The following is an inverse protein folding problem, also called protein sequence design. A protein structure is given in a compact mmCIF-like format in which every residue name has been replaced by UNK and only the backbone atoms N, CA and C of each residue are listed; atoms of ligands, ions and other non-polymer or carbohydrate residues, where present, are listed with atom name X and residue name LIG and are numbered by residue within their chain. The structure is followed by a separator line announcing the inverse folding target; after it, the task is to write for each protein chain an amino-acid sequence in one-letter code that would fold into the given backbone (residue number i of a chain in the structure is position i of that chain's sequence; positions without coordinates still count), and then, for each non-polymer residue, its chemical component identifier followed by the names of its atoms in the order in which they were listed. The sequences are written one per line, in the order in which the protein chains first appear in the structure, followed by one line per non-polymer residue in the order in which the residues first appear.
data_IF_783836448980
#
_entry.id   IF_783836448980
#
_cell.length_a   1.000
_cell.length_b   1.000
_cell.length_c   1.000
_cell.angle_alpha   90.00
_cell.angle_beta   90.00
_cell.angle_gamma   90.00
#
_symmetry.space_group_name_H-M   'P 1'
#
loop_
_entity.id
_entity.type
_entity.pdbx_description
1 polymer ?
#
# COMPACT_ATOMS: atom_id res chain seq x y z
N UNK A 1 -18.40 11.79 -2.58
CA UNK A 1 -17.16 12.81 -3.06
C UNK A 1 -16.24 11.88 -3.65
N UNK A 2 -16.07 11.95 -4.84
CA UNK A 2 -14.79 11.51 -5.76
C UNK A 2 -13.52 11.20 -4.54
N UNK A 3 -13.10 10.71 -4.10
CA UNK A 3 -11.92 10.21 -3.73
C UNK A 3 -10.96 10.40 -4.84
N UNK A 4 -10.43 11.96 -4.60
CA UNK A 4 -9.71 12.49 -6.18
C UNK A 4 -8.11 11.71 -6.13
N UNK A 5 -7.55 11.67 -6.75
CA UNK A 5 -6.28 10.78 -7.14
C UNK A 5 -5.56 11.75 -6.53
N UNK A 6 -5.16 11.66 -5.15
CA UNK A 6 -3.96 12.58 -4.57
C UNK A 6 -2.65 12.52 -5.61
N UNK A 7 -2.23 13.80 -6.22
CA UNK A 7 -1.52 14.02 -7.14
C UNK A 7 -0.20 14.22 -6.28
N UNK A 8 0.62 14.17 -6.93
CA UNK A 8 1.80 14.61 -6.70
C UNK A 8 2.69 15.41 -5.87
N UNK A 9 1.56 16.83 -6.42
CA UNK A 9 2.07 18.12 -6.07
C UNK A 9 1.36 18.17 -4.26
N UNK A 10 -0.04 17.76 -3.96
CA UNK A 10 -0.73 17.69 -2.92
C UNK A 10 -0.06 16.94 -2.36
N UNK A 11 0.59 16.10 -2.19
CA UNK A 11 1.83 14.80 -1.79
C UNK A 11 2.74 16.60 -0.78
N UNK A 12 3.46 16.47 -2.01
CA UNK A 12 4.18 17.73 -1.52
C UNK A 12 4.24 19.04 -0.69
N UNK A 13 2.91 19.42 -0.79
CA UNK A 13 1.85 20.54 0.04
C UNK A 13 1.79 19.74 1.21
N UNK A 14 0.65 19.14 1.38
CA UNK A 14 0.97 17.85 2.50
C UNK A 14 2.29 17.78 3.82
N UNK A 15 3.27 17.13 2.90
CA UNK A 15 3.76 17.17 3.68
C UNK A 15 4.95 18.74 4.40
N UNK A 16 4.92 20.09 3.23
CA UNK A 16 5.05 20.92 3.77
C UNK A 16 4.25 21.81 4.64
N UNK A 17 3.13 21.65 5.04
CA UNK A 17 1.67 21.94 6.07
C UNK A 17 2.46 21.37 7.17
N UNK A 18 3.43 20.26 7.57
CA UNK A 18 3.65 19.53 8.48
C UNK A 18 5.04 19.85 9.18
N UNK A 19 5.40 21.05 8.20
CA UNK A 19 6.82 21.65 8.71
C UNK A 19 8.13 20.92 7.92
N UNK A 20 7.30 20.05 7.49
CA UNK A 20 8.92 19.21 6.53
C UNK A 20 9.57 20.28 5.59
N UNK A 21 10.95 19.92 5.24
CA UNK A 21 11.47 20.25 4.43
C UNK A 21 11.78 19.22 3.23
N UNK A 22 11.39 19.37 1.52
CA UNK A 22 11.34 19.21 0.52
C UNK A 22 12.54 19.25 0.32
N UNK A 23 13.46 18.25 0.85
CA UNK A 23 14.90 17.97 0.00
C UNK A 23 14.56 17.40 -1.52
N UNK A 24 16.06 17.50 -2.39
CA UNK A 24 15.82 16.77 -3.19
C UNK A 24 15.74 15.48 -3.25
N UNK A 25 16.13 14.98 -2.27
CA UNK A 25 16.14 13.12 -1.89
C UNK A 25 14.82 12.92 -1.58
N UNK A 26 14.14 13.73 -0.92
CA UNK A 26 12.62 13.27 -0.20
C UNK A 26 12.03 13.89 -1.51
N UNK A 27 11.76 14.42 -2.73
CA UNK A 27 11.25 14.82 -3.90
C UNK A 27 11.25 13.81 -4.81
N UNK A 28 12.39 13.04 -4.52
CA UNK A 28 12.75 11.87 -5.62
C UNK A 28 12.33 10.83 -4.94
N UNK A 29 12.23 10.60 -3.65
CA UNK A 29 11.44 9.59 -3.40
C UNK A 29 9.83 9.43 -3.25
N UNK A 30 9.40 10.22 -3.42
CA UNK A 30 7.78 10.77 -3.05
C UNK A 30 7.00 10.56 -4.46
N UNK A 31 8.28 11.28 -5.48
CA UNK A 31 7.89 10.85 -7.28
C UNK A 31 7.92 9.54 -7.59
N UNK A 32 9.28 8.47 -6.96
CA UNK A 32 8.90 7.31 -7.18
C UNK A 32 7.82 6.49 -6.34
N UNK A 33 7.38 6.86 -5.57
CA UNK A 33 6.34 6.09 -4.96
C UNK A 33 5.12 6.39 -5.43
N UNK A 34 4.71 7.84 -5.65
CA UNK A 34 3.58 8.32 -6.91
C UNK A 34 3.30 7.60 -7.77
N UNK A 35 4.57 6.94 -8.16
CA UNK A 35 4.40 6.54 -10.25
C UNK A 35 4.43 4.64 -9.37
N UNK A 36 4.67 4.59 -8.46
CA UNK A 36 4.24 2.77 -8.10
C UNK A 36 3.32 2.36 -8.07
N UNK A 37 2.62 1.43 -9.08
CA UNK A 37 1.01 0.73 -8.75
C UNK A 37 1.81 -0.30 -7.97
N UNK A 38 0.54 -0.10 -7.04
CA UNK A 38 0.30 -1.85 -6.40
C UNK A 38 1.31 -1.51 -5.22
N UNK A 39 2.20 -2.62 -4.42
CA UNK A 39 3.05 -2.79 -3.48
C UNK A 39 3.98 -1.81 -3.57
N UNK A 40 4.33 -1.37 -2.84
CA UNK A 40 5.57 -0.12 -2.45
C UNK A 40 6.91 -1.52 -1.83
N UNK A 41 7.63 -1.70 -2.28
CA UNK A 41 8.81 -2.21 -0.94
C UNK A 41 9.76 -1.02 -1.27
N UNK A 42 10.15 -0.65 0.41
CA UNK A 42 11.36 -0.04 0.43
C UNK A 42 12.57 -0.20 0.17
N UNK A 43 12.91 -1.44 0.16
CA UNK A 43 14.42 -1.73 -0.69
C UNK A 43 14.49 -1.82 -2.41
N UNK A 44 13.03 -1.77 -2.83
CA UNK A 44 12.92 -1.08 -4.36
C UNK A 44 13.26 0.21 -4.96
N UNK A 45 12.06 1.09 -3.85
CA UNK A 45 12.68 2.11 -3.55
C UNK A 45 13.76 2.50 -3.88
N UNK A 46 14.42 2.47 -3.02
CA UNK A 46 16.14 2.52 -2.38
C UNK A 46 16.98 2.01 -3.52
N UNK A 47 16.76 1.13 -4.24
CA UNK A 47 17.15 1.03 -5.45
C UNK A 47 17.09 1.89 -6.84
N UNK A 48 16.28 2.18 -6.92
CA UNK A 48 15.54 3.51 -7.58
C UNK A 48 15.95 4.36 -7.83
N UNK A 49 16.00 4.99 -6.18
CA UNK A 49 16.89 6.02 -5.78
C UNK A 49 18.24 6.25 -5.89
N UNK A 50 18.86 5.09 -5.63
CA UNK A 50 20.58 5.09 -6.11
C UNK A 50 20.40 5.42 -7.09
N UNK A 51 20.29 4.83 -8.14
CA UNK A 51 19.99 4.95 -9.70
C UNK A 51 20.01 6.17 -9.93
N UNK A 52 18.98 6.94 -9.92
CA UNK A 52 19.22 8.44 -10.24
C UNK A 52 19.72 9.13 -9.17
N UNK A 53 20.13 8.96 -7.92
CA UNK A 53 20.82 10.04 -6.95
C UNK A 53 21.49 8.64 -6.66
N UNK A 54 22.51 8.66 -6.74
CA UNK A 54 23.88 7.80 -6.18
C UNK A 54 24.10 8.26 -4.58
N UNK A 55 24.11 7.78 -3.79
CA UNK A 55 24.41 8.59 -2.01
C UNK A 55 23.48 8.41 -1.45
N UNK A 56 22.36 8.39 -2.03
CA UNK A 56 21.11 9.10 -0.63
C UNK A 56 21.40 7.41 -0.19
N UNK A 57 21.15 7.89 1.63
CA UNK A 57 20.72 7.30 2.31
C UNK A 57 19.73 6.32 2.53
N UNK A 58 19.79 4.65 2.69
CA UNK A 58 18.59 4.24 2.73
C UNK A 58 17.69 4.30 3.77
N UNK A 59 17.99 4.62 4.60
CA UNK A 59 17.51 5.10 5.99
C UNK A 59 16.25 6.24 5.66
N UNK A 60 16.76 7.42 4.66
CA UNK A 60 15.95 8.17 4.13
C UNK A 60 14.86 8.02 3.65
N UNK A 61 14.79 6.86 2.74
CA UNK A 61 13.66 6.41 2.20
C UNK A 61 12.86 5.41 2.88
N UNK A 62 13.33 4.94 4.11
CA UNK A 62 12.43 4.36 5.55
C UNK A 62 11.89 5.60 5.79
N UNK A 63 12.88 6.34 6.46
CA UNK A 63 11.96 8.17 6.76
C UNK A 63 10.27 8.33 6.39
N UNK A 64 11.09 8.69 4.99
CA UNK A 64 10.21 9.02 3.88
C UNK A 64 8.93 8.30 4.13
N UNK A 65 9.25 7.10 3.60
CA UNK A 65 7.80 5.96 3.95
C UNK A 65 7.49 5.91 4.67
N UNK A 66 7.66 6.74 6.35
CA UNK A 66 7.36 6.39 7.52
C UNK A 66 6.70 7.88 7.49
N UNK A 67 7.16 9.40 6.94
CA UNK A 67 6.39 10.47 7.32
C UNK A 67 4.97 10.69 6.08
N UNK A 68 4.84 9.72 5.06
CA UNK A 68 3.93 9.71 3.89
C UNK A 68 2.88 9.07 4.55
N UNK A 69 3.34 7.86 5.37
CA UNK A 69 1.88 7.49 6.55
C UNK A 69 1.39 8.17 7.51
N UNK A 70 2.50 8.90 8.43
CA UNK A 70 2.19 9.33 9.41
C UNK A 70 0.62 10.65 8.70
N UNK A 71 1.16 11.25 7.48
CA UNK A 71 -0.06 12.02 6.58
C UNK A 71 -1.07 11.34 6.16
N UNK A 72 -1.33 10.51 5.97
CA UNK A 72 -2.03 9.31 5.27
C UNK A 72 -2.48 9.43 3.83
N UNK A 73 -0.74 9.34 3.03
CA UNK A 73 -0.69 8.94 2.04
C UNK A 73 -0.85 7.73 2.05
N UNK A 74 0.06 6.92 2.62
CA UNK A 74 0.61 5.32 3.01
C UNK A 74 -0.13 4.64 4.00
N UNK A 75 -0.17 3.69 3.15
CA UNK A 75 -0.60 2.67 4.69
C UNK A 75 0.17 1.34 4.81
N UNK A 76 0.70 0.52 5.62
CA UNK A 76 1.68 -0.13 5.58
C UNK A 76 0.97 -1.60 6.11
N UNK A 77 1.53 -2.76 5.88
CA UNK A 77 1.32 -3.91 5.88
C UNK A 77 2.54 -5.10 6.23
N UNK A 78 2.47 -6.22 7.41
CA UNK A 78 3.32 -6.84 7.21
C UNK A 78 3.03 -8.20 6.51
N UNK A 79 4.23 -8.75 5.24
CA UNK A 79 4.26 -9.65 4.87
C UNK A 79 4.92 -10.24 5.35
N UNK A 80 5.42 -11.53 5.37
CA UNK A 80 6.11 -12.71 5.09
C UNK A 80 7.69 -12.19 4.86
N UNK A 81 7.98 -10.92 3.69
CA UNK A 81 8.91 -10.93 3.02
C UNK A 81 9.39 -9.34 3.90
N UNK A 82 8.84 -8.66 4.86
CA UNK A 82 9.35 -7.67 5.28
C UNK A 82 7.57 -6.59 5.43
N UNK A 83 8.04 -5.42 6.03
CA UNK A 83 7.07 -4.38 5.75
C UNK A 83 6.55 -3.92 3.74
N UNK A 84 5.62 -3.78 3.80
CA UNK A 84 5.17 -3.01 2.25
C UNK A 84 4.10 -2.15 2.72
N UNK A 85 4.41 -1.40 1.82
CA UNK A 85 3.44 0.31 1.85
C UNK A 85 2.61 0.15 0.28
N UNK A 86 1.11 0.53 0.82
CA UNK A 86 0.74 0.74 -0.53
C UNK A 86 0.06 2.28 -0.13
N UNK A 87 -0.69 2.58 -1.13
CA UNK A 87 -1.50 3.82 -1.23
C UNK A 87 -2.69 4.04 -0.56
N UNK A 88 -3.14 4.64 0.31
CA UNK A 88 -3.83 4.99 0.59
C UNK A 88 -5.63 4.89 0.37
N UNK A 89 -5.26 5.43 -0.81
CA UNK A 89 -6.28 5.32 -1.78
C UNK A 89 -6.81 3.79 -2.42
N UNK A 90 -5.77 3.33 -2.53
CA UNK A 90 -5.89 1.33 -3.10
C UNK A 90 -5.95 0.64 -2.01
N UNK A 91 -5.92 1.24 -0.57
CA UNK A 91 -5.98 0.36 0.62
C UNK A 91 -7.10 -0.11 0.88
N UNK A 92 -8.44 -0.14 -0.22
CA UNK A 92 -9.79 -0.45 0.12
C UNK A 92 -9.97 -1.97 -0.54
N UNK A 93 -8.51 -3.03 -1.00
CA UNK A 93 -8.97 -4.36 -1.49
C UNK A 93 -8.62 -5.01 -0.52
N UNK A 94 -9.85 -6.01 -0.70
CA UNK A 94 -9.38 -7.05 -0.26
C UNK A 94 -8.47 -7.97 -1.05
N UNK A 95 -7.66 -8.67 -1.30
CA UNK A 95 -7.02 -9.87 -1.86
C UNK A 95 -7.24 -11.39 -1.44
N UNK A 96 -7.47 -11.54 -2.85
CA UNK A 96 -7.73 -12.90 -2.83
C UNK A 96 -6.26 -13.71 -3.70
N UNK A 97 -5.59 -14.60 -2.41
CA UNK A 97 -4.58 -15.38 -2.78
C UNK A 97 -4.64 -16.47 -3.13
N UNK A 98 -3.78 -17.00 -4.21
CA UNK A 98 -4.02 -18.50 -4.02
C UNK A 98 -2.46 -18.88 -3.78
N UNK A 99 -2.35 -19.77 -2.68
CA UNK A 99 -1.12 -20.05 -2.34
C UNK A 99 -0.29 -21.18 -2.81
N UNK A 100 -0.50 -22.32 -3.63
CA UNK A 100 -0.79 -23.23 -4.52
C UNK A 100 0.34 -22.28 -5.98
N UNK A 101 -0.72 -21.37 -6.56
CA UNK A 101 -0.14 -20.98 -8.07
C UNK A 101 0.23 -19.11 -8.08
N UNK A 102 -0.13 -18.36 -7.09
CA UNK A 102 0.77 -17.36 -6.86
C UNK A 102 -0.83 -16.36 -7.64
N UNK A 103 -1.96 -16.96 -8.27
CA UNK A 103 -2.90 -16.38 -8.44
C UNK A 103 -3.39 -15.27 -7.64
N UNK A 104 -3.35 -13.83 -8.16
CA UNK A 104 -4.36 -12.66 -7.09
C UNK A 104 -5.21 -12.38 -7.71
N UNK A 105 -6.44 -12.25 -6.73
CA UNK A 105 -7.52 -11.43 -7.39
C UNK A 105 -7.85 -10.48 -6.24
N UNK A 106 -8.80 -10.04 -6.52
CA UNK A 106 -9.68 -8.71 -5.47
C UNK A 106 -11.22 -8.93 -5.36
N UNK A 107 -11.40 -8.81 -4.14
CA UNK A 107 -13.04 -8.23 -4.02
C UNK A 107 -12.98 -7.29 -4.21
N UNK A 108 -14.09 -7.06 -4.67
CA UNK A 108 -15.19 -5.81 -5.33
C UNK A 108 -15.47 -4.76 -3.61
N UNK A 109 -15.59 -3.63 -3.76
CA UNK A 109 -16.15 -2.90 -2.19
C UNK A 109 -17.18 -3.21 -1.36
N UNK A 110 -17.79 -4.09 -2.74
CA UNK A 110 -19.36 -4.14 -2.48
C UNK A 110 -19.13 -5.53 -1.60
N UNK A 111 -18.28 -6.35 -2.10
CA UNK A 111 -18.34 -7.79 -1.61
C UNK A 111 -17.26 -7.60 0.10
N UNK A 112 -16.55 -6.80 0.05
CA UNK A 112 -15.81 -6.36 1.32
C UNK A 112 -16.64 -6.07 2.32
N UNK A 113 -17.51 -4.95 1.95
CA UNK A 113 -18.66 -4.36 3.11
C UNK A 113 -19.35 -5.54 3.47
N UNK A 114 -19.99 -6.31 2.12
CA UNK A 114 -20.86 -7.68 2.97
C UNK A 114 -19.97 -8.40 3.78
N UNK A 115 -18.52 -8.71 3.27
CA UNK A 115 -17.84 -9.80 4.47
C UNK A 115 -17.75 -8.77 5.75
N UNK A 116 -17.53 -7.81 5.59
CA UNK A 116 -17.47 -6.88 7.02
C UNK A 116 -18.92 -7.04 7.96
N UNK A 117 -19.87 -6.39 7.34
CA UNK A 117 -20.94 -6.42 8.05
C UNK A 117 -21.56 -7.78 8.46
N UNK A 118 -20.97 -9.23 7.74
CA UNK A 118 -21.40 -10.43 8.05
C UNK A 118 -20.76 -10.47 9.44
N UNK A 119 -19.30 -10.33 9.18
CA UNK A 119 -18.82 -10.64 10.58
C UNK A 119 -19.28 -9.78 11.59
N UNK A 120 -19.75 -8.55 11.60
CA UNK A 120 -20.45 -7.45 12.85
C UNK A 120 -21.36 -8.02 13.15
N UNK A 121 -22.48 -8.90 12.49
CA UNK A 121 -23.53 -9.70 12.64
C UNK A 121 -23.47 -10.82 13.65
N UNK A 122 -22.55 -11.44 13.33
CA UNK A 122 -22.35 -12.97 13.85
C UNK A 122 -21.27 -12.93 15.40
N UNK A 123 -20.52 -11.77 15.20
CA UNK A 123 -19.49 -11.96 16.64
C UNK A 123 -19.53 -10.34 16.79
N UNK A 124 -20.47 -9.68 17.10
CA UNK A 124 -20.36 -8.02 17.26
C UNK A 124 -18.92 -7.11 16.96
N UNK A 125 -17.77 -7.75 15.92
CA UNK A 125 -16.96 -7.48 15.55
C UNK A 125 -16.29 -6.49 14.57
N UNK A 126 -16.17 -5.10 14.47
CA UNK A 126 -15.61 -4.24 13.41
C UNK A 126 -14.48 -4.75 12.83
N UNK A 127 -14.70 -5.55 11.59
CA UNK A 127 -13.35 -6.11 11.24
C UNK A 127 -12.48 -4.44 10.34
N UNK A 128 -11.39 -4.49 10.26
CA UNK A 128 -10.50 -3.71 9.47
C UNK A 128 -10.31 -4.43 8.11
N UNK A 129 -10.65 -4.47 7.16
CA UNK A 129 -10.85 -5.34 5.83
C UNK A 129 -9.80 -4.33 4.94
N UNK A 130 -9.15 -3.01 5.17
CA UNK A 130 -8.39 -2.05 3.91
C UNK A 130 -6.65 -3.03 4.34
N UNK A 131 -6.33 -3.76 4.67
CA UNK A 131 -5.19 -4.42 3.82
C UNK A 131 -5.58 -6.20 4.24
N UNK A 132 -6.21 -6.55 3.96
CA UNK A 132 -6.43 -8.08 4.33
C UNK A 132 -6.41 -8.77 2.88
N UNK A 133 -5.75 -10.14 3.22
CA UNK A 133 -5.43 -10.90 2.05
C UNK A 133 -6.34 -12.69 2.61
N UNK A 134 -6.99 -12.95 1.96
CA UNK A 134 -7.47 -14.46 2.18
C UNK A 134 -6.78 -15.38 1.16
N UNK A 135 -6.27 -16.15 1.91
CA UNK A 135 -5.29 -17.46 1.23
C UNK A 135 -6.12 -18.39 0.99
N UNK A 136 -6.07 -19.08 0.16
CA UNK A 136 -6.53 -19.92 -0.45
C UNK A 136 -6.20 -20.69 -1.23
N UNK A 137 -7.34 -21.72 -2.30
CA UNK A 137 -7.15 -22.52 -3.41
C UNK A 137 -7.81 -21.69 -4.71
N UNK A 138 -7.89 -21.23 -5.52
CA UNK A 138 -8.20 -21.12 -6.70
C UNK A 138 -8.83 -22.19 -7.47
N UNK A 139 -9.80 -21.59 -8.32
CA UNK A 139 -10.73 -22.70 -8.72
C UNK A 139 -9.62 -23.88 -9.22
N UNK A 140 -8.74 -23.10 -10.27
CA UNK A 140 -8.21 -24.38 -10.99
C UNK A 140 -7.27 -25.47 -10.35
N UNK A 141 -6.73 -24.81 -9.14
CA UNK A 141 -5.49 -25.21 -7.86
C UNK A 141 -6.68 -26.36 -6.89
N UNK A 142 -7.72 -26.07 -6.97
CA UNK A 142 -8.93 -26.93 -5.81
C UNK A 142 -8.80 -28.04 -6.94
N UNK A 143 -9.66 -28.16 -8.17
CA UNK A 143 -9.88 -28.91 -8.94
C UNK A 143 -8.74 -29.57 -9.48
N UNK A 144 -7.49 -29.38 -8.85
CA UNK A 144 -6.43 -30.30 -9.52
C UNK A 144 -5.97 -30.00 -11.01
N UNK A 145 -6.38 -29.26 -11.45
CA UNK A 145 -6.33 -29.05 -12.66
C UNK A 145 -4.62 -27.49 -12.89
#
# INVERSE_FOLDING_TARGET
MPVGTTEYADVLDLLRSKGLRMTPQRRAIVSEVMRTKGHISPAAIARTIEGEMPGVNPSTVYRTLTLLEEVGVLQHSHVESGAEYHKAEEAHHVHLTCHRCGRDDELSITEAERLGQLIHRHHGFEADLTHFAITGLCADCADGR
#
